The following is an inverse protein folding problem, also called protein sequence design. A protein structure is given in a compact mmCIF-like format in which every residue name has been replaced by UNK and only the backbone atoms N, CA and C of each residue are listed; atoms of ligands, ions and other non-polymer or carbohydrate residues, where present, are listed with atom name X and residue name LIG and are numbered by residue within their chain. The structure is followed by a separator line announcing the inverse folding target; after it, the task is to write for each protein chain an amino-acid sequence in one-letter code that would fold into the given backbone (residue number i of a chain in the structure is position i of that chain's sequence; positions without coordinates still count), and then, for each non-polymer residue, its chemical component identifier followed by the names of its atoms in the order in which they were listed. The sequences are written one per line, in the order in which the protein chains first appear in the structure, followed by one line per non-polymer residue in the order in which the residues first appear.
data_IF_149097930522
#
_entry.id   IF_149097930522
#
_cell.length_a   1.000
_cell.length_b   1.000
_cell.length_c   1.000
_cell.angle_alpha   90.00
_cell.angle_beta   90.00
_cell.angle_gamma   90.00
#
_symmetry.space_group_name_H-M   'P 1'
#
loop_
_entity.id
_entity.type
_entity.pdbx_description
1 polymer ?
#
# COMPACT_ATOMS: atom_id res chain seq x y z
N UNK A 1 -0.91 -13.82 -18.01
CA UNK A 1 -0.07 -13.42 -17.04
C UNK A 1 -0.36 -13.74 -15.57
N UNK A 2 0.20 -15.09 -15.41
CA UNK A 2 -0.39 -15.84 -14.04
C UNK A 2 0.42 -15.06 -12.98
N UNK A 3 -0.52 -14.97 -11.93
CA UNK A 3 -0.56 -14.30 -10.89
C UNK A 3 0.66 -15.55 -10.23
N UNK A 4 1.75 -15.13 -9.59
CA UNK A 4 2.44 -15.86 -8.65
C UNK A 4 1.60 -16.22 -7.30
N UNK A 5 1.11 -17.60 -7.90
CA UNK A 5 0.35 -18.34 -6.42
C UNK A 5 0.75 -18.02 -5.19
N UNK A 6 0.33 -17.84 -4.26
CA UNK A 6 0.28 -17.35 -2.99
C UNK A 6 0.40 -18.86 -2.34
N UNK A 7 1.96 -19.59 -2.21
CA UNK A 7 2.23 -20.94 -1.58
C UNK A 7 2.86 -19.85 -0.20
N UNK A 8 1.67 -20.43 1.00
CA UNK A 8 2.57 -20.28 2.63
C UNK A 8 3.31 -21.62 2.35
N UNK A 9 4.63 -21.51 3.25
CA UNK A 9 5.45 -22.48 3.51
C UNK A 9 4.79 -22.71 5.29
N UNK A 10 4.14 -23.87 5.90
CA UNK A 10 3.92 -23.82 6.95
C UNK A 10 5.37 -24.70 7.96
N UNK A 11 6.10 -24.68 7.09
CA UNK A 11 7.48 -25.33 7.88
C UNK A 11 8.77 -24.51 8.10
N UNK A 12 9.04 -23.49 7.28
CA UNK A 12 9.93 -22.43 7.62
C UNK A 12 9.94 -22.00 8.89
N UNK A 13 10.78 -22.33 10.06
CA UNK A 13 11.12 -21.43 11.12
C UNK A 13 11.40 -19.96 11.01
N UNK A 14 11.30 -19.58 9.76
CA UNK A 14 11.34 -17.96 9.50
C UNK A 14 10.33 -18.14 8.64
N UNK A 15 9.00 -16.53 8.80
CA UNK A 15 7.98 -16.65 7.59
C UNK A 15 9.29 -15.97 6.68
N UNK A 16 9.87 -16.24 5.42
CA UNK A 16 10.25 -15.16 4.55
C UNK A 16 9.44 -13.94 4.78
N UNK A 17 10.31 -13.00 4.93
CA UNK A 17 9.57 -11.53 5.46
C UNK A 17 9.30 -10.87 3.37
N UNK A 18 9.65 -11.81 2.60
CA UNK A 18 9.11 -11.45 1.37
C UNK A 18 6.97 -12.10 0.96
N UNK A 19 6.85 -12.94 1.59
CA UNK A 19 5.64 -13.44 1.31
C UNK A 19 5.00 -13.94 0.80
N UNK A 20 5.91 -14.31 -0.68
CA UNK A 20 5.66 -14.64 -1.84
C UNK A 20 6.84 -15.67 -2.31
N UNK A 21 7.14 -16.83 -3.26
CA UNK A 21 7.82 -17.65 -3.19
C UNK A 21 7.74 -17.26 -5.27
N UNK A 22 9.01 -16.76 -5.86
CA UNK A 22 8.50 -16.68 -7.43
C UNK A 22 8.81 -17.75 -8.00
N UNK A 23 7.93 -17.69 -8.98
CA UNK A 23 8.26 -19.04 -10.42
C UNK A 23 9.53 -18.94 -10.89
N UNK A 24 10.58 -20.12 -10.25
CA UNK A 24 11.51 -20.51 -11.11
C UNK A 24 12.16 -19.87 -12.35
N UNK A 25 10.87 -19.87 -13.33
CA UNK A 25 11.07 -19.73 -14.66
C UNK A 25 11.67 -18.32 -15.33
N UNK A 26 11.31 -17.39 -14.32
CA UNK A 26 11.61 -16.07 -14.68
C UNK A 26 12.69 -15.64 -14.29
N UNK A 27 13.64 -16.46 -14.42
CA UNK A 27 15.29 -16.37 -13.91
C UNK A 27 16.10 -16.57 -14.43
N UNK A 28 17.53 -15.47 -13.93
CA UNK A 28 18.56 -15.49 -15.18
C UNK A 28 19.06 -16.59 -15.77
N UNK A 29 19.64 -16.67 -16.69
CA UNK A 29 20.54 -18.08 -17.65
C UNK A 29 21.52 -18.10 -16.31
N UNK A 30 21.22 -20.27 -16.17
CA UNK A 30 22.51 -20.81 -15.40
C UNK A 30 24.03 -19.86 -15.35
N UNK A 31 24.43 -19.71 -16.65
CA UNK A 31 25.71 -19.03 -16.88
C UNK A 31 26.02 -17.70 -16.36
N UNK A 32 25.15 -16.55 -16.42
CA UNK A 32 25.55 -15.41 -15.50
C UNK A 32 25.85 -15.88 -14.32
N UNK A 33 25.05 -16.53 -13.28
CA UNK A 33 25.04 -16.57 -11.87
C UNK A 33 26.22 -17.30 -11.69
N UNK A 34 27.01 -18.40 -12.49
CA UNK A 34 28.19 -18.83 -12.52
C UNK A 34 29.43 -18.20 -12.97
N UNK A 35 29.06 -16.82 -14.14
CA UNK A 35 30.13 -16.09 -13.79
C UNK A 35 30.79 -15.30 -12.90
N UNK A 36 29.21 -14.46 -12.49
CA UNK A 36 29.15 -13.24 -11.46
C UNK A 36 29.29 -13.77 -10.08
N UNK A 37 29.20 -14.81 -9.93
CA UNK A 37 29.13 -15.38 -8.65
C UNK A 37 28.38 -14.46 -7.24
N UNK A 38 27.31 -14.04 -7.78
CA UNK A 38 26.65 -12.68 -7.29
C UNK A 38 26.07 -13.01 -5.40
N UNK A 39 26.42 -12.04 -4.66
CA UNK A 39 25.88 -12.37 -3.25
C UNK A 39 24.48 -12.22 -3.68
N UNK A 40 23.86 -11.61 -4.29
CA UNK A 40 21.88 -10.75 -4.26
C UNK A 40 22.00 -10.65 -5.15
N UNK A 41 21.10 -11.25 -6.03
CA UNK A 41 20.14 -10.71 -7.25
C UNK A 41 18.93 -10.45 -7.12
N UNK A 42 18.62 -8.85 -7.65
CA UNK A 42 17.91 -7.97 -7.61
C UNK A 42 17.44 -8.03 -9.30
N UNK A 43 15.98 -8.61 -9.14
CA UNK A 43 15.16 -8.66 -10.60
C UNK A 43 13.99 -7.79 -10.55
N UNK A 44 13.27 -7.37 -11.79
CA UNK A 44 12.05 -6.85 -11.66
C UNK A 44 10.73 -7.64 -12.19
N UNK A 45 9.97 -6.95 -12.98
CA UNK A 45 8.91 -7.61 -14.22
C UNK A 45 7.86 -8.32 -13.45
N UNK A 46 7.82 -8.75 -12.09
CA UNK A 46 6.36 -9.57 -11.37
C UNK A 46 5.56 -8.72 -10.76
N UNK A 47 6.02 -7.26 -10.64
CA UNK A 47 5.28 -6.11 -10.11
C UNK A 47 5.15 -6.73 -8.50
N UNK A 48 5.85 -7.91 -8.03
CA UNK A 48 5.42 -8.32 -6.44
C UNK A 48 6.70 -8.59 -6.24
N UNK A 49 6.90 -8.59 -4.53
CA UNK A 49 8.23 -8.59 -3.95
C UNK A 49 8.11 -10.01 -3.67
N UNK A 50 8.80 -11.02 -4.43
CA UNK A 50 9.25 -12.20 -3.91
C UNK A 50 10.53 -12.93 -3.76
N UNK A 51 10.76 -13.66 -3.27
CA UNK A 51 12.31 -14.26 -3.24
C UNK A 51 12.56 -15.90 -3.75
N UNK A 52 13.23 -16.04 -4.75
CA UNK A 52 13.55 -17.30 -4.94
C UNK A 52 15.61 -17.87 -4.63
N UNK A 53 15.45 -19.03 -4.11
CA UNK A 53 17.40 -19.74 -4.07
C UNK A 53 17.54 -20.37 -5.10
N UNK A 54 18.73 -20.19 -5.85
CA UNK A 54 19.07 -20.88 -6.56
C UNK A 54 20.23 -21.82 -6.11
N UNK A 55 19.72 -23.32 -6.40
CA UNK A 55 20.87 -23.81 -5.98
C UNK A 55 21.50 -24.15 -4.88
N UNK A 56 20.50 -23.72 -3.75
CA UNK A 56 20.45 -23.43 -2.12
C UNK A 56 21.92 -22.27 -2.20
N UNK A 57 22.22 -21.49 -3.69
CA UNK A 57 23.44 -20.44 -3.16
C UNK A 57 23.46 -19.04 -3.30
N UNK A 58 22.66 -18.90 -4.60
CA UNK A 58 22.41 -17.36 -4.81
C UNK A 58 20.50 -17.32 -4.56
N UNK A 59 20.73 -15.74 -3.49
CA UNK A 59 19.59 -15.38 -3.43
C UNK A 59 19.19 -14.60 -4.62
N UNK A 60 17.87 -14.38 -4.92
CA UNK A 60 16.78 -13.50 -5.89
C UNK A 60 16.19 -12.99 -5.52
N UNK A 61 15.71 -11.92 -5.33
CA UNK A 61 14.64 -11.13 -5.22
C UNK A 61 14.26 -10.07 -5.81
N UNK A 62 12.69 -10.46 -6.25
CA UNK A 62 11.75 -9.25 -7.35
C UNK A 62 11.77 -8.40 -6.70
N UNK A 63 12.02 -7.13 -7.43
CA UNK A 63 11.55 -6.18 -6.96
C UNK A 63 9.96 -5.47 -6.97
N UNK A 64 9.19 -5.13 -6.14
CA UNK A 64 8.31 -5.17 -6.17
C UNK A 64 7.81 -3.45 -6.78
N UNK A 65 6.49 -3.28 -7.40
CA UNK A 65 6.24 -2.21 -8.13
C UNK A 65 6.30 -1.02 -7.11
N UNK A 66 6.66 0.30 -7.25
CA UNK A 66 5.80 1.65 -6.32
C UNK A 66 4.93 1.71 -6.13
N UNK A 67 4.18 1.41 -7.60
CA UNK A 67 2.71 2.12 -8.01
C UNK A 67 1.56 1.68 -7.56
N UNK A 68 0.56 1.99 -7.63
CA UNK A 68 -0.84 1.48 -7.65
C UNK A 68 -0.89 0.93 -9.07
N UNK A 69 -0.19 1.95 -9.80
CA UNK A 69 -1.12 0.96 -11.17
C UNK A 69 -1.01 -0.35 -11.35
N UNK A 70 -0.39 -1.36 -10.86
CA UNK A 70 -0.27 -2.83 -11.14
C UNK A 70 -0.68 -3.55 -10.07
N UNK A 71 -1.01 -3.02 -8.31
CA UNK A 71 -1.82 -3.67 -7.87
C UNK A 71 -2.25 -2.57 -6.67
N UNK A 72 -3.16 -2.64 -6.10
CA UNK A 72 -3.61 -1.93 -4.90
C UNK A 72 -2.63 -2.25 -3.46
N UNK A 73 -1.77 -2.72 -3.19
CA UNK A 73 -0.76 -2.75 -2.17
C UNK A 73 0.26 -2.72 -2.76
N UNK A 74 0.96 -1.38 -3.12
CA UNK A 74 2.42 -0.77 -3.52
C UNK A 74 3.21 -1.19 -2.61
N UNK A 75 4.66 -1.70 -2.51
CA UNK A 75 5.82 -2.06 -1.69
C UNK A 75 6.89 -1.60 -2.35
N UNK A 76 7.71 -1.57 -1.71
CA UNK A 76 9.47 -1.04 -1.88
C UNK A 76 10.49 -2.00 -1.40
N UNK A 77 11.65 -2.00 -1.55
CA UNK A 77 12.68 -2.47 -1.01
C UNK A 77 13.73 -1.21 -0.47
N UNK A 78 14.42 -1.34 1.03
CA UNK A 78 15.12 -1.07 1.70
C UNK A 78 16.08 -2.17 1.56
N UNK A 79 17.43 -1.45 1.01
CA UNK A 79 18.54 -2.18 1.00
C UNK A 79 19.68 -1.36 1.76
N UNK A 80 20.06 -2.21 2.97
CA UNK A 80 21.45 -1.51 3.48
C UNK A 80 22.67 -2.65 2.70
N UNK A 81 23.78 -2.48 2.26
CA UNK A 81 24.63 -2.93 1.87
C UNK A 81 26.32 -2.87 2.45
N UNK A 82 26.79 -4.13 3.15
CA UNK A 82 27.87 -4.00 3.50
C UNK A 82 28.97 -4.65 3.09
N UNK A 83 30.81 -4.61 2.58
CA UNK A 83 31.21 -5.26 2.38
C UNK A 83 31.46 -7.12 2.83
N UNK A 84 31.07 -7.34 4.11
CA UNK A 84 30.28 -8.50 4.59
C UNK A 84 28.84 -9.14 4.66
N UNK A 85 27.95 -8.38 3.93
CA UNK A 85 26.46 -7.95 3.97
C UNK A 85 25.66 -7.63 3.64
N UNK A 86 24.44 -8.21 3.62
CA UNK A 86 23.82 -7.11 3.19
C UNK A 86 22.12 -7.44 3.85
N UNK A 87 21.52 -6.80 4.46
CA UNK A 87 20.28 -6.41 4.72
C UNK A 87 19.04 -5.83 4.19
N UNK A 88 18.09 -6.77 3.66
CA UNK A 88 16.70 -5.78 3.17
C UNK A 88 15.47 -6.39 3.71
N UNK A 89 14.74 -4.66 3.37
CA UNK A 89 13.70 -4.82 4.19
C UNK A 89 12.64 -4.80 3.31
N UNK A 90 11.69 -5.49 3.20
CA UNK A 90 10.02 -4.84 2.36
C UNK A 90 9.08 -4.02 3.23
N UNK A 91 8.96 -2.92 2.53
CA UNK A 91 8.20 -1.91 3.17
C UNK A 91 6.83 -1.94 2.26
N UNK A 92 5.39 -1.46 3.16
CA UNK A 92 4.20 -1.49 2.26
C UNK A 92 3.79 0.37 2.02
N UNK A 93 3.45 0.51 1.25
CA UNK A 93 2.68 1.50 1.17
C UNK A 93 1.17 1.84 1.57
N UNK A 94 0.52 3.03 1.78
CA UNK A 94 -0.72 2.90 1.91
C UNK A 94 -1.23 2.30 0.66
N UNK A 95 -2.32 1.61 0.73
CA UNK A 95 -3.61 0.73 -0.37
C UNK A 95 -3.90 1.88 -1.16
N UNK A 96 -4.44 1.77 -2.35
CA UNK A 96 -5.10 2.52 -3.42
C UNK A 96 -6.43 2.72 -3.02
N UNK A 97 -6.66 1.92 -2.03
CA UNK A 97 -8.26 2.07 -2.08
C UNK A 97 -8.21 2.84 -0.74
N UNK A 98 -7.81 2.93 0.20
CA UNK A 98 -7.62 3.48 1.72
C UNK A 98 -7.54 5.05 0.94
N UNK A 99 -6.14 5.19 0.11
CA UNK A 99 -6.02 6.66 -0.16
C UNK A 99 -7.11 7.49 -1.07
N UNK A 100 -8.12 6.28 -1.59
CA UNK A 100 -8.99 7.00 -2.65
C UNK A 100 -10.09 7.11 -1.60
N UNK A 101 -10.46 6.29 -0.67
CA UNK A 101 -11.37 6.26 0.38
C UNK A 101 -11.13 7.78 1.27
N UNK A 102 -9.85 8.13 1.58
CA UNK A 102 -9.18 9.07 2.20
C UNK A 102 -9.80 10.87 1.46
N UNK A 103 -9.69 10.35 0.10
CA UNK A 103 -9.47 11.85 -0.71
C UNK A 103 -11.54 11.91 -0.81
N UNK A 104 -12.34 10.74 -1.33
CA UNK A 104 -13.65 10.68 -0.64
C UNK A 104 -14.34 10.75 0.42
N UNK A 105 -13.79 10.45 1.22
CA UNK A 105 -14.56 11.35 3.00
C UNK A 105 -14.04 12.60 2.75
N UNK A 106 -12.60 13.17 2.33
CA UNK A 106 -12.16 14.51 2.50
C UNK A 106 -13.01 15.67 1.91
N UNK A 107 -13.42 15.07 0.60
CA UNK A 107 -13.77 16.03 -0.68
C UNK A 107 -16.19 15.57 -0.22
N UNK A 108 -16.46 14.74 0.52
CA UNK A 108 -17.65 14.83 1.04
C UNK A 108 -17.48 15.51 2.19
N UNK A 109 -17.07 15.34 3.02
CA UNK A 109 -16.82 16.71 4.25
C UNK A 109 -16.61 17.75 4.44
N UNK A 110 -15.71 18.62 3.35
CA UNK A 110 -16.10 19.70 2.53
C UNK A 110 -16.73 20.36 1.49
N UNK A 111 -17.72 19.11 1.03
CA UNK A 111 -19.29 20.12 0.36
C UNK A 111 -19.76 19.90 2.00
N UNK A 112 -20.67 18.68 2.31
CA UNK A 112 -21.24 18.25 3.47
C UNK A 112 -21.09 19.59 4.63
N UNK A 113 -20.75 19.52 5.53
CA UNK A 113 -20.33 20.45 6.46
C UNK A 113 -20.45 21.74 6.58
N UNK A 114 -20.78 22.28 5.41
CA UNK A 114 -21.04 24.42 4.85
C UNK A 114 -22.26 23.86 4.75
N UNK A 115 -22.84 23.14 3.81
CA UNK A 115 -24.30 22.72 3.72
C UNK A 115 -24.90 22.98 4.65
N UNK A 116 -24.47 21.69 5.58
CA UNK A 116 -25.67 20.95 6.95
C UNK A 116 -25.20 22.70 8.12
N UNK A 117 -24.37 23.41 7.56
CA UNK A 117 -24.23 24.45 8.39
C UNK A 117 -24.58 25.94 8.23
N UNK A 118 -24.98 26.04 7.04
CA UNK A 118 -25.92 27.01 6.52
C UNK A 118 -27.24 26.88 6.45
N UNK A 119 -27.65 25.11 6.49
CA UNK A 119 -28.99 24.94 6.81
C UNK A 119 -29.44 25.48 8.27
N UNK A 120 -28.69 25.09 8.98
CA UNK A 120 -28.99 24.83 10.60
C UNK A 120 -28.71 26.76 10.99
N UNK A 121 -27.80 27.18 10.30
CA UNK A 121 -28.19 28.80 10.44
C UNK A 121 -29.14 29.41 9.98
N UNK A 122 -29.81 28.78 8.78
CA UNK A 122 -31.24 29.68 8.25
C UNK A 122 -31.52 28.86 8.72
N UNK A 123 -32.38 27.65 9.34
CA UNK A 123 -33.26 27.77 10.49
C UNK A 123 -33.17 27.65 11.59
N UNK A 124 -32.10 28.50 12.05
CA UNK A 124 -31.91 29.54 13.47
C UNK A 124 -32.56 30.90 13.13
N UNK A 125 -31.99 31.22 12.26
CA UNK A 125 -32.60 32.38 11.19
C UNK A 125 -34.00 32.32 11.32
N UNK A 126 -34.42 31.39 11.01
CA UNK A 126 -36.08 31.10 10.94
C UNK A 126 -37.11 30.95 12.04
N UNK A 127 -36.45 30.51 12.61
CA UNK A 127 -37.04 30.56 14.49
C UNK A 127 -36.73 31.79 15.43
N UNK A 128 -35.92 32.77 15.10
CA UNK A 128 -35.60 34.17 15.66
C UNK A 128 -36.57 35.10 14.76
N UNK A 129 -37.07 35.11 13.59
CA UNK A 129 -38.13 35.72 12.81
C UNK A 129 -39.44 35.37 13.26
N UNK A 130 -39.42 34.17 13.79
CA UNK A 130 -41.05 33.85 14.10
C UNK A 130 -41.56 33.65 15.37
N UNK A 131 -40.64 34.54 16.13
CA UNK A 131 -40.51 34.54 17.68
C UNK A 131 -41.65 35.94 17.73
N UNK A 132 -42.49 35.91 17.50
CA UNK A 132 -43.10 37.12 17.61
C UNK A 132 -43.05 37.68 20.12
N UNK A 133 -41.98 38.87 19.65
CA UNK A 133 -42.61 39.35 21.11
C UNK A 133 -44.18 39.01 21.96
N UNK A 134 -44.41 38.04 22.62
CA UNK A 134 -45.33 38.24 23.25
C UNK A 134 -46.09 39.63 23.74
N UNK A 135 -47.21 40.34 22.81
CA UNK A 135 -47.55 41.45 23.28
C UNK A 135 -48.04 41.42 25.07
N UNK A 136 -47.14 41.94 25.51
CA UNK A 136 -47.58 42.71 27.12
C UNK A 136 -48.65 43.51 26.47
N UNK A 137 -50.05 42.45 27.56
CA UNK A 137 -50.99 43.50 27.76
C UNK A 137 -51.02 44.35 28.72
N UNK A 138 -50.67 45.88 29.04
CA UNK A 138 -50.70 46.53 30.34
C UNK A 138 -51.93 47.32 29.90
N UNK A 139 -52.68 46.70 31.31
CA UNK A 139 -54.48 47.12 31.67
C UNK A 139 -53.93 48.89 31.38
#
# INVERSE_FOLDING_TARGET
MNEPRHYHDPYSPHQPPWGYKCDERFFPFPQLLQWFKPRLVLSGHTHSGCQVLHDNQYTEISVPSFNWRNRNNPSFILGSFSPSGYGLSKCFLPEESTVIALYCSTGASLLLLPLVHCLWIRGLLRCLNFCPISKHKSL
#
